data_IF_952719799181
#
_entry.id   IF_952719799181
#
_cell.length_a   1.000
_cell.length_b   1.000
_cell.length_c   1.000
_cell.angle_alpha   90.00
_cell.angle_beta   90.00
_cell.angle_gamma   90.00
#
_symmetry.space_group_name_H-M   'P 1'
#
loop_
_entity.id
_entity.type
_entity.pdbx_description
1 polymer ?
#
# COMPACT_ATOMS: atom_id res chain seq x y z
N UNK A 1 -10.67 4.17 -4.80
CA UNK A 1 -10.71 4.24 -3.42
C UNK A 1 -11.11 2.89 -2.49
N UNK A 2 -9.90 2.41 -2.21
CA UNK A 2 -10.63 1.00 -1.58
C UNK A 2 -10.79 1.53 0.05
N UNK A 3 -11.43 0.44 0.87
CA UNK A 3 -11.78 0.78 2.20
C UNK A 3 -11.94 -0.64 2.90
N UNK A 4 -11.30 -0.46 3.98
CA UNK A 4 -11.57 -1.80 5.05
C UNK A 4 -12.59 -1.96 5.30
N UNK A 5 -12.60 -3.51 5.37
CA UNK A 5 -14.04 -4.00 5.71
C UNK A 5 -14.30 -4.14 7.32
N UNK A 6 -13.06 -3.70 7.83
CA UNK A 6 -12.98 -3.48 9.34
C UNK A 6 -12.77 -4.93 9.78
N UNK A 7 -11.89 -5.38 10.71
CA UNK A 7 -11.54 -6.48 12.19
C UNK A 7 -10.49 -6.07 12.95
N UNK A 8 -11.02 -6.90 13.90
CA UNK A 8 -10.08 -7.14 14.62
C UNK A 8 -8.29 -7.44 14.86
N UNK A 9 -7.56 -6.62 15.32
CA UNK A 9 -5.87 -7.36 15.71
C UNK A 9 -5.89 -8.15 16.80
N UNK A 10 -4.85 -8.97 16.52
CA UNK A 10 -4.91 -9.91 17.56
C UNK A 10 -3.21 -9.51 18.70
N UNK A 11 -2.37 -8.36 17.73
CA UNK A 11 -0.81 -8.40 17.79
C UNK A 11 -0.86 -6.75 18.23
N UNK A 12 0.15 -6.48 19.11
CA UNK A 12 0.62 -5.06 19.50
C UNK A 12 0.91 -4.79 18.12
N UNK A 13 1.77 -4.47 16.94
CA UNK A 13 2.10 -4.62 15.74
C UNK A 13 1.21 -5.44 14.77
N UNK A 14 0.32 -5.02 14.05
CA UNK A 14 -0.49 -5.74 12.84
C UNK A 14 0.29 -4.73 11.97
N UNK A 15 0.34 -5.87 10.25
CA UNK A 15 0.84 -5.30 9.37
C UNK A 15 0.41 -6.00 7.74
N UNK A 16 -0.57 -5.80 7.50
CA UNK A 16 -1.38 -6.73 6.46
C UNK A 16 -0.66 -5.86 4.88
N UNK A 17 -0.01 -6.43 4.47
CA UNK A 17 0.83 -6.39 2.88
C UNK A 17 0.43 -7.09 1.64
N UNK A 18 -0.27 -6.47 0.83
CA UNK A 18 -0.45 -7.13 -0.54
C UNK A 18 0.61 -6.28 -1.47
N UNK A 19 1.03 -7.49 -1.89
CA UNK A 19 1.59 -7.20 -3.37
C UNK A 19 1.57 -7.29 -4.39
N UNK A 20 1.53 -6.70 -5.78
CA UNK A 20 1.64 -7.09 -6.90
C UNK A 20 2.92 -6.69 -7.79
N UNK A 21 3.52 -7.89 -8.38
CA UNK A 21 4.83 -7.08 -9.06
C UNK A 21 4.37 -6.89 -10.61
N UNK A 22 4.68 -6.12 -10.92
CA UNK A 22 4.58 -5.00 -12.54
C UNK A 22 6.04 -5.44 -13.34
N UNK A 23 5.44 -5.40 -14.52
CA UNK A 23 7.26 -5.29 -15.23
C UNK A 23 8.33 -4.20 -15.13
N UNK A 24 9.14 -4.69 -15.56
CA UNK A 24 10.37 -3.73 -15.57
C UNK A 24 10.56 -3.08 -14.17
N UNK A 25 10.85 -4.48 -12.94
CA UNK A 25 11.50 -4.20 -11.74
C UNK A 25 10.34 -3.27 -10.55
N UNK A 26 9.17 -2.88 -10.93
CA UNK A 26 8.03 -2.10 -10.09
C UNK A 26 6.89 -3.03 -9.44
N UNK A 27 6.31 -2.68 -8.36
CA UNK A 27 5.30 -3.38 -7.71
C UNK A 27 3.95 -2.30 -7.11
N UNK A 28 2.90 -2.49 -7.72
CA UNK A 28 2.12 -2.31 -6.91
C UNK A 28 2.54 -2.72 -5.21
N UNK A 29 2.12 -1.89 -4.12
CA UNK A 29 1.99 -2.73 -2.78
C UNK A 29 0.62 -1.25 -1.99
N UNK A 30 0.04 -2.46 -1.21
CA UNK A 30 -1.10 -1.73 0.05
C UNK A 30 -0.45 -2.43 1.17
N UNK A 31 -0.80 -1.37 2.28
CA UNK A 31 -0.40 -1.69 3.59
C UNK A 31 -1.28 -1.59 4.76
N UNK A 32 -1.84 -1.79 5.49
CA UNK A 32 -2.55 -1.54 6.93
C UNK A 32 -1.93 -1.51 7.47
N UNK A 33 -1.69 -1.07 8.66
CA UNK A 33 -0.68 -0.59 10.20
C UNK A 33 -1.80 -0.21 11.31
N UNK A 34 -1.84 -1.45 12.25
CA UNK A 34 -2.38 -0.85 13.16
C UNK A 34 -2.06 0.28 14.60
N UNK A 35 -0.63 0.00 14.63
CA UNK A 35 0.24 0.63 15.21
C UNK A 35 -0.38 0.38 17.26
N UNK A 36 -0.74 -0.65 17.43
CA UNK A 36 -1.10 -1.03 18.92
C UNK A 36 -2.84 -0.70 18.83
N UNK A 37 -3.40 -0.48 17.92
CA UNK A 37 -4.81 -0.25 17.76
C UNK A 37 -5.60 -1.50 17.78
N UNK A 38 -6.21 -2.28 18.66
CA UNK A 38 -7.07 -3.39 18.85
C UNK A 38 -7.91 -3.72 17.66
N UNK A 39 -8.22 -2.77 16.79
CA UNK A 39 -9.26 -2.70 15.74
C UNK A 39 -8.68 -2.23 14.65
N UNK A 40 -9.09 -2.27 12.84
CA UNK A 40 -8.72 -1.50 11.62
C UNK A 40 -10.56 -1.34 11.92
N UNK A 41 -11.02 -0.42 11.81
CA UNK A 41 -11.96 0.68 11.44
C UNK A 41 -12.34 0.03 10.41
N UNK A 42 -14.08 -0.23 9.89
CA UNK A 42 -14.86 -0.30 8.59
C UNK A 42 -14.71 1.05 8.34
N UNK A 43 -14.71 1.17 6.62
CA UNK A 43 -14.25 2.37 6.15
C UNK A 43 -13.10 3.17 5.92
N UNK A 44 -12.05 2.80 6.99
CA UNK A 44 -10.27 3.32 6.85
C UNK A 44 -10.16 3.04 5.14
N UNK A 45 -9.64 4.43 4.61
CA UNK A 45 -8.79 4.38 3.63
C UNK A 45 -7.66 3.57 3.68
N UNK A 46 -7.28 2.83 2.39
CA UNK A 46 -6.48 1.62 2.01
C UNK A 46 -5.53 2.45 0.70
N UNK A 47 -4.59 2.75 1.19
CA UNK A 47 -3.41 3.60 0.45
C UNK A 47 -2.92 2.42 -0.15
N UNK A 48 -2.81 2.86 -1.75
CA UNK A 48 -2.06 2.13 -2.26
C UNK A 48 -0.58 2.68 -2.96
N UNK A 49 -0.03 2.00 -3.20
CA UNK A 49 1.68 2.81 -3.74
C UNK A 49 1.96 1.88 -4.74
N UNK A 50 2.58 2.59 -5.47
CA UNK A 50 3.68 1.84 -6.71
C UNK A 50 4.80 1.89 -6.22
N UNK A 51 5.41 0.90 -6.22
CA UNK A 51 7.08 1.03 -5.47
C UNK A 51 8.05 0.76 -6.92
N UNK A 52 9.29 1.43 -6.89
CA UNK A 52 10.10 1.22 -8.06
C UNK A 52 11.20 0.62 -7.43
N UNK A 53 11.90 -0.67 -7.29
CA UNK A 53 12.58 -1.68 -6.79
C UNK A 53 13.76 -0.86 -7.35
N UNK A 54 14.93 -0.06 -6.40
CA UNK A 54 15.88 -0.49 -6.78
C UNK A 54 16.96 -1.49 -6.51
N UNK A 55 16.36 -2.45 -5.70
CA UNK A 55 17.09 -3.23 -5.11
C UNK A 55 16.10 -4.05 -4.77
N UNK A 56 15.96 -5.49 -4.38
CA UNK A 56 15.14 -6.79 -4.42
C UNK A 56 14.87 -6.67 -2.85
N UNK A 57 14.06 -5.76 -2.92
CA UNK A 57 13.06 -5.38 -0.94
C UNK A 57 12.18 -6.50 -1.01
N UNK A 58 12.39 -6.67 0.13
CA UNK A 58 11.73 -8.25 0.81
C UNK A 58 10.58 -8.46 0.50
N UNK A 59 9.81 -9.35 -0.13
CA UNK A 59 8.60 -9.18 -0.14
C UNK A 59 7.85 -9.74 1.49
N UNK A 60 7.29 -8.82 2.24
CA UNK A 60 6.56 -8.87 3.46
C UNK A 60 5.25 -9.83 3.09
N UNK A 61 5.14 -11.23 3.54
CA UNK A 61 4.05 -11.78 3.34
C UNK A 61 3.22 -12.23 4.74
N UNK A 62 2.38 -11.22 4.97
CA UNK A 62 1.88 -11.66 5.96
C UNK A 62 0.91 -12.77 6.15
N UNK A 63 0.51 -13.92 6.79
CA UNK A 63 -0.28 -14.71 6.76
C UNK A 63 -1.50 -14.36 7.18
N UNK A 64 -2.80 -14.56 6.91
CA UNK A 64 -4.03 -14.57 7.54
C UNK A 64 -4.51 -15.16 9.12
N UNK A 65 -4.62 -13.87 10.18
CA UNK A 65 -4.56 -14.52 11.65
C UNK A 65 -6.16 -14.49 11.48
N UNK A 66 -7.15 -14.46 11.00
CA UNK A 66 -8.43 -14.66 11.00
C UNK A 66 -8.82 -14.82 9.30
N UNK A 67 -10.18 -15.64 9.38
CA UNK A 67 -10.93 -15.33 8.25
C UNK A 67 -11.16 -13.99 7.41
N UNK A 68 -11.49 -13.07 8.59
CA UNK A 68 -12.09 -11.86 8.42
C UNK A 68 -10.55 -11.32 7.33
N UNK A 69 -9.54 -11.23 7.76
CA UNK A 69 -8.11 -10.68 7.19
C UNK A 69 -7.86 -11.08 6.26
N UNK A 70 -8.12 -12.78 5.95
CA UNK A 70 -8.28 -13.57 4.58
C UNK A 70 -9.17 -13.01 3.44
N UNK A 71 -10.11 -12.39 3.99
CA UNK A 71 -11.13 -11.87 2.64
C UNK A 71 -10.41 -10.22 2.35
N UNK A 72 -9.89 -10.16 3.55
CA UNK A 72 -9.50 -8.85 2.75
C UNK A 72 -8.47 -8.85 2.22
N UNK A 73 -7.39 -9.90 2.61
CA UNK A 73 -6.56 -10.11 1.93
C UNK A 73 -6.33 -10.12 0.11
N UNK A 74 -7.84 -11.32 0.12
CA UNK A 74 -7.93 -11.79 -1.49
C UNK A 74 -8.71 -10.12 -1.94
N UNK A 75 -9.66 -9.59 -1.86
CA UNK A 75 -10.38 -8.78 -1.98
C UNK A 75 -8.71 -7.52 -2.49
N UNK A 76 -8.03 -7.20 -1.91
CA UNK A 76 -6.55 -6.60 -1.86
C UNK A 76 -6.24 -7.47 -3.35
N UNK A 77 -5.95 -8.28 -2.80
CA UNK A 77 -4.66 -9.01 -4.54
C UNK A 77 -5.70 -8.86 -5.66
N UNK A 78 -7.17 -8.97 -5.27
CA UNK A 78 -7.92 -8.68 -6.71
C UNK A 78 -8.16 -6.99 -7.07
N UNK A 79 -8.01 -6.26 -6.19
CA UNK A 79 -7.56 -4.95 -6.50
C UNK A 79 -6.62 -4.62 -7.16
N UNK A 80 -5.52 -5.04 -6.76
CA UNK A 80 -4.14 -5.05 -7.47
C UNK A 80 -3.86 -5.57 -8.77
N UNK A 81 -4.73 -6.23 -9.08
CA UNK A 81 -4.88 -7.30 -10.49
C UNK A 81 -5.37 -6.45 -11.13
N UNK A 82 -6.51 -5.90 -10.77
CA UNK A 82 -7.40 -5.15 -11.66
C UNK A 82 -6.59 -3.56 -11.91
N UNK A 83 -6.25 -2.81 -10.76
CA UNK A 83 -5.32 -1.61 -11.20
C UNK A 83 -4.46 -1.58 -11.94
N UNK A 84 -4.24 -0.66 -12.72
CA UNK A 84 -3.67 -0.02 -13.87
C UNK A 84 -2.90 1.12 -13.62
N UNK A 85 -1.01 1.08 -14.04
CA UNK A 85 -0.28 2.08 -13.19
C UNK A 85 -0.62 3.31 -13.71
N UNK A 86 -0.62 4.54 -12.92
CA UNK A 86 -0.70 5.64 -13.53
C UNK A 86 0.32 5.86 -14.38
N UNK A 87 1.06 5.53 -14.71
CA UNK A 87 2.76 5.87 -15.36
C UNK A 87 1.96 6.69 -16.71
N UNK A 88 2.37 8.27 -16.74
CA UNK A 88 1.65 8.58 -17.84
C UNK A 88 0.63 9.55 -17.78
N UNK A 89 -0.01 9.59 -16.66
CA UNK A 89 -0.88 9.91 -16.50
C UNK A 89 -0.79 12.11 -16.39
N UNK A 90 -0.94 12.78 -17.06
CA UNK A 90 -0.61 14.00 -16.81
C UNK A 90 -0.91 14.19 -15.08
N UNK A 91 -0.29 15.09 -14.44
CA UNK A 91 -0.19 15.62 -13.00
C UNK A 91 0.48 14.28 -12.06
N UNK A 92 0.84 13.61 -12.81
CA UNK A 92 1.87 12.49 -11.72
C UNK A 92 3.42 12.79 -11.70
N UNK A 93 3.89 12.58 -10.63
CA UNK A 93 5.09 12.72 -10.49
C UNK A 93 6.41 12.04 -9.87
N UNK A 94 7.66 11.74 -10.28
CA UNK A 94 8.57 10.41 -9.43
C UNK A 94 9.05 11.46 -8.50
N UNK A 95 9.27 11.07 -7.17
CA UNK A 95 10.20 11.33 -6.18
C UNK A 95 11.53 11.21 -6.35
N UNK A 96 12.59 12.51 -6.76
CA UNK A 96 14.18 11.86 -7.04
C UNK A 96 14.78 11.01 -6.24
N UNK A 97 14.07 11.22 -4.74
CA UNK A 97 15.16 10.49 -3.54
C UNK A 97 14.69 9.44 -3.04
N UNK A 98 13.56 9.02 -3.26
CA UNK A 98 12.87 7.65 -2.76
C UNK A 98 11.79 6.94 -4.50
N UNK A 99 12.13 7.53 -5.52
CA UNK A 99 11.31 7.21 -6.82
C UNK A 99 9.48 6.68 -6.43
N UNK A 100 9.11 7.44 -5.10
CA UNK A 100 7.73 7.03 -4.73
C UNK A 100 6.86 7.84 -6.24
N UNK A 101 5.98 7.63 -6.70
CA UNK A 101 4.70 8.36 -7.79
C UNK A 101 3.76 8.66 -6.61
N UNK A 102 3.43 9.76 -6.71
CA UNK A 102 2.53 10.77 -6.79
C UNK A 102 1.55 12.20 -7.80
N UNK A 103 0.44 12.37 -7.43
CA UNK A 103 0.32 13.85 -8.20
C UNK A 103 1.45 14.74 -7.74
N UNK A 104 1.39 15.74 -8.79
CA UNK A 104 2.37 17.09 -8.19
C UNK A 104 1.90 17.98 -7.49
N UNK A 105 0.40 17.67 -7.01
CA UNK A 105 -0.04 18.40 -5.89
C UNK A 105 0.23 17.87 -4.56
N UNK A 106 0.72 16.98 -4.27
CA UNK A 106 1.23 16.32 -3.00
C UNK A 106 2.64 16.43 -2.93
N UNK A 107 3.59 16.73 -3.74
CA UNK A 107 5.21 16.25 -4.25
C UNK A 107 5.68 17.40 -2.83
N UNK A 108 5.20 18.76 -2.94
CA UNK A 108 6.00 19.42 -1.95
C UNK A 108 6.40 18.83 -0.19
N UNK A 109 4.61 18.64 -0.02
CA UNK A 109 3.91 17.80 1.24
C UNK A 109 5.24 16.54 1.51
N UNK A 110 4.97 15.06 0.51
CA UNK A 110 5.81 14.18 0.59
C UNK A 110 7.24 14.85 0.69
N UNK A 111 8.03 15.58 0.31
CA UNK A 111 9.52 15.95 0.17
C UNK A 111 9.43 16.63 1.47
N UNK A 112 8.52 17.24 1.99
CA UNK A 112 8.76 18.00 3.80
C UNK A 112 8.46 16.99 4.66
N UNK A 113 7.70 15.88 4.50
CA UNK A 113 7.25 14.93 5.66
C UNK A 113 8.08 13.12 5.73
N UNK A 114 8.79 13.12 4.49
CA UNK A 114 9.06 12.29 3.86
C UNK A 114 10.75 11.72 4.19
N UNK A 115 11.65 13.42 3.82
CA UNK A 115 12.64 12.97 3.65
C UNK A 115 13.57 14.49 4.04
N UNK A 116 12.82 14.77 5.11
CA UNK A 116 13.11 15.89 6.13
C UNK A 116 14.59 16.45 6.30
#
# INVERSE_FOLDING_TARGET
MLLSMGYKVFRETFDLVAVRHLENGKRFHTRIEAHGAPEIPRGAEVDVHIDYLAERSHSHGSLAESESIRIEMESLVDFLTAAKPSRGKPGFLACPMCGKEMAEALFETHRKVTHR
#
